data_IF_402349695846
#
_entry.id   IF_402349695846
#
_cell.length_a   1.000
_cell.length_b   1.000
_cell.length_c   1.000
_cell.angle_alpha   90.00
_cell.angle_beta   90.00
_cell.angle_gamma   90.00
#
_symmetry.space_group_name_H-M   'P 1'
#
loop_
_entity.id
_entity.type
_entity.pdbx_description
1 polymer ?
#
# COMPACT_ATOMS: atom_id res chain seq x y z
N UNK A 1 22.48 14.61 -17.59
CA UNK A 1 20.99 13.99 -17.51
C UNK A 1 21.17 14.29 -15.80
N UNK A 2 19.78 14.91 -15.45
CA UNK A 2 19.24 15.08 -14.09
C UNK A 2 18.49 13.21 -13.88
N UNK A 3 18.52 12.76 -12.45
CA UNK A 3 17.44 12.13 -12.19
C UNK A 3 15.73 12.30 -12.35
N UNK A 4 15.80 13.43 -12.08
CA UNK A 4 14.54 14.24 -11.94
C UNK A 4 14.32 14.17 -13.56
N UNK A 5 14.48 13.78 -14.86
CA UNK A 5 14.42 13.69 -16.22
C UNK A 5 13.56 12.31 -16.70
N UNK A 6 14.09 11.33 -15.35
CA UNK A 6 13.82 9.73 -15.91
C UNK A 6 12.96 8.91 -14.92
N UNK A 7 12.98 9.90 -13.58
CA UNK A 7 12.33 9.28 -12.73
C UNK A 7 11.39 9.86 -11.86
N UNK A 8 10.20 9.15 -11.23
CA UNK A 8 8.97 9.87 -10.56
C UNK A 8 9.44 9.09 -9.26
N UNK A 9 8.50 10.41 -8.33
CA UNK A 9 8.92 9.56 -6.72
C UNK A 9 7.84 8.76 -6.80
N UNK A 10 7.54 7.76 -5.71
CA UNK A 10 6.87 7.29 -5.24
C UNK A 10 6.74 6.63 -3.55
N UNK A 11 5.85 6.23 -2.89
CA UNK A 11 5.84 6.20 -1.76
C UNK A 11 5.86 4.60 -1.10
N UNK A 12 6.28 3.88 -0.70
CA UNK A 12 6.36 2.46 -0.29
C UNK A 12 5.97 2.27 1.27
N UNK A 13 4.80 1.83 1.39
CA UNK A 13 3.89 1.26 2.34
C UNK A 13 4.02 -0.16 2.61
N UNK A 14 4.42 0.11 3.75
CA UNK A 14 4.33 -2.10 4.28
C UNK A 14 3.04 -2.22 4.85
N UNK A 15 1.98 -2.74 4.22
CA UNK A 15 0.78 -3.24 4.86
C UNK A 15 0.48 -4.59 5.47
N UNK A 16 -0.10 -4.80 6.59
CA UNK A 16 -1.23 -5.86 7.03
C UNK A 16 -2.27 -5.70 7.25
N UNK A 17 -3.70 -6.82 6.93
CA UNK A 17 -4.62 -6.46 6.84
C UNK A 17 -5.33 -7.87 6.87
N UNK A 18 -6.55 -8.06 7.54
CA UNK A 18 -6.76 -9.33 7.96
C UNK A 18 -7.86 -9.68 6.30
N UNK A 19 -7.65 -10.59 5.41
CA UNK A 19 -9.41 -11.16 4.93
C UNK A 19 -10.09 -12.71 5.64
N UNK A 20 -11.51 -12.96 4.77
CA UNK A 20 -12.50 -13.43 5.42
C UNK A 20 -12.76 -14.56 3.83
N UNK A 21 -12.15 -15.53 4.26
CA UNK A 21 -12.41 -16.14 2.69
C UNK A 21 -12.81 -17.46 2.98
N UNK A 22 -14.30 -18.04 2.93
CA UNK A 22 -15.09 -19.12 3.20
C UNK A 22 -14.54 -19.18 4.53
N UNK A 23 -15.28 -18.52 5.81
CA UNK A 23 -14.70 -18.64 7.12
C UNK A 23 -13.66 -18.62 7.76
N UNK A 24 -12.43 -18.77 6.64
CA UNK A 24 -11.21 -18.71 7.71
C UNK A 24 -10.98 -16.97 7.04
N UNK A 25 -9.82 -16.93 8.71
CA UNK A 25 -9.41 -15.70 8.61
C UNK A 25 -7.91 -15.88 8.54
N UNK A 26 -7.56 -14.73 7.86
CA UNK A 26 -6.07 -15.18 6.81
C UNK A 26 -5.44 -13.47 6.80
N UNK A 27 -4.36 -13.40 7.61
CA UNK A 27 -3.46 -12.23 7.62
C UNK A 27 -3.36 -12.42 6.25
N UNK A 28 -3.06 -11.10 5.56
CA UNK A 28 -2.05 -10.77 4.33
C UNK A 28 -0.94 -9.23 4.96
N UNK A 29 -0.02 -10.07 4.41
CA UNK A 29 1.24 -8.75 4.05
C UNK A 29 1.47 -8.24 3.10
N UNK A 30 1.87 -7.35 2.43
CA UNK A 30 2.16 -6.64 1.30
C UNK A 30 2.59 -5.47 1.70
N UNK A 31 3.27 -5.07 0.43
CA UNK A 31 4.42 -3.90 0.16
C UNK A 31 3.47 -3.43 -0.94
N UNK A 32 2.96 -2.49 -0.81
CA UNK A 32 2.76 -1.20 -2.25
C UNK A 32 3.45 -0.09 -2.02
N UNK A 33 3.20 0.59 -3.82
CA UNK A 33 4.29 1.48 -4.05
C UNK A 33 2.90 2.50 -4.41
N UNK A 34 2.73 3.60 -3.85
CA UNK A 34 1.90 5.05 -4.63
C UNK A 34 2.53 5.71 -4.69
N UNK A 35 2.18 6.62 -6.02
CA UNK A 35 3.03 7.91 -6.39
C UNK A 35 3.02 9.18 -5.67
N UNK A 36 1.94 9.14 -4.89
CA UNK A 36 1.70 10.10 -3.50
C UNK A 36 1.67 9.56 -2.27
N UNK A 37 2.41 10.45 -1.28
CA UNK A 37 2.61 10.57 0.01
C UNK A 37 0.84 10.37 0.46
N UNK A 38 0.50 9.57 1.33
CA UNK A 38 -1.28 9.21 1.45
C UNK A 38 -0.99 8.88 3.00
N UNK A 39 -2.33 9.90 3.64
CA UNK A 39 -2.05 9.34 4.95
C UNK A 39 -2.67 7.70 5.32
N UNK A 40 -3.01 7.54 6.48
CA UNK A 40 -3.18 6.36 6.69
C UNK A 40 -4.97 5.52 6.31
N UNK A 41 -5.76 6.78 6.32
CA UNK A 41 -7.01 6.14 6.23
C UNK A 41 -6.98 6.20 4.78
N UNK A 42 -6.43 6.98 3.72
CA UNK A 42 -6.93 7.32 2.28
C UNK A 42 -5.85 5.54 2.07
N UNK A 43 -4.64 5.49 2.54
CA UNK A 43 -4.16 4.04 2.32
C UNK A 43 -5.43 2.86 2.77
N UNK A 44 -5.95 3.09 3.88
CA UNK A 44 -6.70 1.80 4.13
C UNK A 44 -8.24 1.93 3.14
N UNK A 45 -8.59 3.44 2.80
CA UNK A 45 -9.41 2.99 1.42
C UNK A 45 -9.34 2.48 0.51
N UNK A 46 -7.78 2.51 -0.14
CA UNK A 46 -7.50 1.84 -1.10
C UNK A 46 -7.45 0.43 -0.84
N UNK A 47 -7.09 -0.21 0.21
CA UNK A 47 -6.81 -1.56 0.37
C UNK A 47 -8.24 -2.46 0.30
N UNK A 48 -9.29 -1.55 1.18
CA UNK A 48 -10.59 -1.81 1.14
C UNK A 48 -11.39 -1.58 -0.35
N UNK A 49 -10.83 -0.57 -0.88
CA UNK A 49 -11.56 -0.51 -2.64
C UNK A 49 -10.84 -1.83 -3.51
N UNK A 50 -9.41 -2.38 -3.70
CA UNK A 50 -9.19 -3.36 -4.41
C UNK A 50 -8.72 -4.76 -3.46
N UNK A 51 -8.63 -5.27 -2.71
CA UNK A 51 -9.12 -6.20 -1.83
C UNK A 51 -10.59 -6.25 -1.68
N UNK A 52 -11.20 -7.92 -1.96
CA UNK A 52 -12.14 -8.09 -1.39
C UNK A 52 -12.20 -9.37 0.01
N UNK A 53 -13.30 -8.98 0.72
CA UNK A 53 -13.42 -9.01 2.14
C UNK A 53 -12.34 -9.11 3.07
N UNK A 54 -12.25 -7.76 2.80
CA UNK A 54 -11.06 -7.24 3.89
C UNK A 54 -12.09 -6.74 4.91
N UNK A 55 -11.37 -7.59 6.19
CA UNK A 55 -12.54 -7.59 7.48
C UNK A 55 -11.57 -6.15 8.44
N UNK A 56 -10.54 -5.87 8.31
CA UNK A 56 -9.99 -4.91 8.99
C UNK A 56 -8.30 -5.16 8.36
N UNK A 57 -7.96 -3.36 8.40
CA UNK A 57 -6.45 -3.27 8.24
C UNK A 57 -5.51 -3.63 9.58
N UNK A 58 -4.73 -4.13 9.98
CA UNK A 58 -3.73 -4.11 10.90
C UNK A 58 -2.95 -3.05 11.41
N UNK A 59 -2.52 -2.96 10.10
CA UNK A 59 -1.26 -2.01 10.26
C UNK A 59 -0.57 -1.62 8.93
N UNK A 60 -0.62 -0.10 8.46
CA UNK A 60 0.05 0.94 7.44
C UNK A 60 1.29 1.31 8.21
N UNK A 61 2.31 1.49 7.45
CA UNK A 61 3.45 2.04 7.94
C UNK A 61 4.04 2.73 6.26
N UNK A 62 4.36 4.08 6.46
CA UNK A 62 5.36 4.18 5.42
C UNK A 62 6.83 3.95 5.74
N UNK A 63 7.53 3.30 5.03
CA UNK A 63 8.54 2.69 4.83
C UNK A 63 9.74 3.44 4.32
N UNK A 64 9.44 3.64 3.38
CA UNK A 64 10.28 4.40 2.68
C UNK A 64 10.32 5.48 1.32
N UNK A 65 10.63 6.36 0.64
CA UNK A 65 10.59 7.28 -0.54
C UNK A 65 11.15 6.57 -1.61
N UNK A 66 10.56 5.97 -2.81
CA UNK A 66 11.61 5.45 -3.83
C UNK A 66 11.55 6.43 -4.85
N UNK A 67 12.16 5.80 -5.90
CA UNK A 67 12.51 6.72 -7.06
C UNK A 67 11.59 5.46 -8.12
N UNK A 68 10.70 5.49 -9.27
CA UNK A 68 9.84 5.02 -10.49
C UNK A 68 10.51 5.61 -11.72
N UNK A 69 11.01 4.65 -12.26
CA UNK A 69 11.14 4.74 -13.77
C UNK A 69 9.94 6.00 -14.38
N UNK A 70 10.24 6.69 -15.28
CA UNK A 70 8.84 7.68 -15.88
C UNK A 70 8.83 5.86 -17.38
#
# INVERSE_FOLDING_TARGET
MRIEDNWIEGFLYYIEFRVETNEINRNIKKIIILHEELDKIEVIKIIKSRFSHVKEVIHVDLFDEVLLPK
#
